data_IF_978873074591
#
_entry.id   IF_978873074591
#
_cell.length_a   1.000
_cell.length_b   1.000
_cell.length_c   1.000
_cell.angle_alpha   90.00
_cell.angle_beta   90.00
_cell.angle_gamma   90.00
#
_symmetry.space_group_name_H-M   'P 1'
#
loop_
_entity.id
_entity.type
_entity.pdbx_description
1 polymer ?
#
# COMPACT_ATOMS: atom_id res chain seq x y z
N UNK A 1 7.65 -18.90 -1.89
CA UNK A 1 9.13 -17.87 -2.24
C UNK A 1 8.43 -16.64 -2.86
N UNK A 2 7.26 -16.31 -3.82
CA UNK A 2 7.14 -15.31 -4.33
C UNK A 2 6.43 -14.53 -2.99
N UNK A 3 5.58 -14.98 -2.31
CA UNK A 3 4.86 -14.07 -0.94
C UNK A 3 6.16 -13.45 -0.17
N UNK A 4 7.09 -14.18 0.09
CA UNK A 4 8.21 -13.63 1.32
C UNK A 4 8.94 -12.61 0.27
N UNK A 5 8.95 -12.89 -1.22
CA UNK A 5 9.71 -11.55 -1.73
C UNK A 5 9.11 -10.86 -1.59
N UNK A 6 7.14 -10.46 -1.93
CA UNK A 6 6.22 -9.70 -1.89
C UNK A 6 6.94 -8.72 -0.58
N UNK A 7 6.12 -9.77 0.15
CA UNK A 7 6.24 -8.89 1.72
C UNK A 7 7.35 -8.28 1.95
N UNK A 8 8.60 -8.64 1.38
CA UNK A 8 10.17 -7.78 1.77
C UNK A 8 10.00 -7.01 1.29
N UNK A 9 9.54 -6.60 0.01
CA UNK A 9 9.26 -5.48 -0.96
C UNK A 9 8.67 -4.49 -0.13
N UNK A 10 7.14 -4.95 -0.36
CA UNK A 10 6.35 -3.99 0.46
C UNK A 10 6.55 -3.46 2.37
N UNK A 11 7.12 -4.37 2.69
CA UNK A 11 8.00 -3.93 3.82
C UNK A 11 8.86 -2.96 4.21
N UNK A 12 9.65 -2.56 2.75
CA UNK A 12 10.51 -1.74 2.51
C UNK A 12 10.41 -0.62 1.85
N UNK A 13 8.97 -0.68 0.53
CA UNK A 13 8.53 0.35 0.30
C UNK A 13 7.85 1.43 1.50
N UNK A 14 7.25 0.57 2.01
CA UNK A 14 5.99 1.02 2.74
C UNK A 14 6.58 1.15 4.41
N UNK A 15 7.92 0.87 4.89
CA UNK A 15 8.14 1.03 6.01
C UNK A 15 7.84 1.24 6.91
N UNK A 16 7.62 2.67 6.86
CA UNK A 16 7.23 4.33 7.34
C UNK A 16 5.79 4.30 7.81
N UNK A 17 4.66 3.57 7.14
CA UNK A 17 3.19 3.64 6.67
C UNK A 17 2.94 2.49 7.25
N UNK A 18 3.54 0.95 7.31
CA UNK A 18 3.10 -0.44 7.67
C UNK A 18 2.71 -0.02 9.49
N UNK A 19 1.66 -0.64 9.63
CA UNK A 19 0.89 -0.40 10.33
C UNK A 19 0.13 0.73 11.01
N UNK A 20 0.52 2.18 10.38
CA UNK A 20 0.00 3.32 10.82
C UNK A 20 -1.22 3.06 9.47
N UNK A 21 -0.79 3.22 8.03
CA UNK A 21 -2.09 3.66 7.05
C UNK A 21 -2.19 2.54 5.89
N UNK A 22 -1.04 1.56 5.77
CA UNK A 22 -0.55 0.40 5.34
C UNK A 22 -1.13 -0.63 6.00
N UNK A 23 -1.77 -2.01 5.50
CA UNK A 23 -1.25 -3.22 5.83
C UNK A 23 -0.75 -4.06 4.84
N UNK A 24 0.10 -4.65 4.82
CA UNK A 24 0.52 -5.51 4.08
C UNK A 24 0.16 -7.08 4.25
N UNK A 25 -0.99 -7.74 3.03
CA UNK A 25 -1.56 -9.17 2.86
C UNK A 25 -0.59 -9.76 2.03
N UNK A 26 -0.76 -10.92 1.71
CA UNK A 26 0.46 -12.07 0.82
C UNK A 26 0.17 -11.09 -0.55
N UNK A 27 -0.95 -10.96 -1.06
CA UNK A 27 -1.16 -10.31 -2.61
C UNK A 27 -1.84 -9.20 -2.65
N UNK A 28 -2.34 -8.76 -1.17
CA UNK A 28 -3.03 -7.41 -0.95
C UNK A 28 -2.56 -6.36 -0.41
N UNK A 29 -1.94 -5.01 -0.97
CA UNK A 29 -2.18 -3.69 0.13
C UNK A 29 -3.73 -3.17 0.39
N UNK A 30 -3.79 -3.50 1.65
CA UNK A 30 -5.29 -2.73 2.65
C UNK A 30 -4.38 -1.15 3.21
N UNK A 31 -5.05 -0.25 2.71
CA UNK A 31 -4.98 1.11 3.16
C UNK A 31 -6.15 1.27 4.04
N UNK A 32 -5.70 1.79 5.18
CA UNK A 32 -6.42 2.11 6.56
C UNK A 32 -6.48 3.49 6.80
N UNK A 33 -7.73 3.91 6.95
CA UNK A 33 -7.66 5.65 7.52
C UNK A 33 -9.00 5.78 8.86
N UNK A 34 -8.28 6.41 9.95
CA UNK A 34 -8.75 6.68 10.76
C UNK A 34 -9.89 7.39 10.92
N UNK A 35 -10.32 8.00 9.52
CA UNK A 35 -11.74 8.70 9.28
C UNK A 35 -12.23 8.71 7.97
N UNK A 36 -13.42 8.62 7.17
CA UNK A 36 -13.91 8.43 6.01
C UNK A 36 -12.72 9.28 5.20
N UNK A 37 -13.14 10.85 5.73
CA UNK A 37 -12.37 12.53 5.34
C UNK A 37 -11.00 12.34 4.93
N UNK A 38 -10.24 11.49 5.80
CA UNK A 38 -8.84 11.48 5.59
C UNK A 38 -8.06 9.87 4.31
N UNK A 39 -9.27 9.58 4.26
CA UNK A 39 -8.71 8.58 3.06
C UNK A 39 -8.34 8.59 1.60
N UNK A 40 -8.83 9.72 0.98
CA UNK A 40 -8.23 10.58 -0.18
C UNK A 40 -6.85 11.09 -0.09
N UNK A 41 -6.67 11.06 1.49
CA UNK A 41 -4.88 11.85 1.67
C UNK A 41 -3.87 10.46 1.64
N UNK A 42 -4.69 10.11 2.70
CA UNK A 42 -4.14 8.22 2.61
C UNK A 42 -4.14 7.94 1.17
N UNK A 43 -5.04 7.52 0.56
CA UNK A 43 -4.79 6.83 -0.81
C UNK A 43 -3.09 6.73 -1.47
N UNK A 44 -3.31 9.29 -1.49
CA UNK A 44 -2.44 9.93 -2.43
C UNK A 44 -1.16 9.91 -1.85
N UNK A 45 -0.90 9.16 -0.57
CA UNK A 45 0.48 9.51 0.30
C UNK A 45 0.80 7.77 -0.57
N UNK A 46 -0.05 6.37 -0.19
CA UNK A 46 0.25 5.32 -0.91
C UNK A 46 0.57 5.54 -2.79
N UNK A 47 -0.41 6.28 -3.16
CA UNK A 47 -0.17 6.59 -5.03
C UNK A 47 1.24 7.04 -5.02
N UNK A 48 1.82 8.19 -4.20
CA UNK A 48 3.25 8.57 -4.56
C UNK A 48 3.93 8.39 -4.45
N UNK A 49 3.73 6.83 -3.24
CA UNK A 49 4.90 5.97 -2.75
C UNK A 49 5.18 4.88 -3.98
N UNK A 50 3.80 4.53 -4.57
CA UNK A 50 4.27 3.38 -5.23
C UNK A 50 4.80 3.80 -6.59
N UNK A 51 4.46 5.24 -6.55
CA UNK A 51 5.27 5.87 -8.34
C UNK A 51 6.68 6.15 -8.09
N UNK A 52 6.83 6.37 -6.63
CA UNK A 52 7.95 6.63 -6.53
C UNK A 52 9.18 5.11 -6.49
N UNK A 53 8.62 4.26 -6.31
CA UNK A 53 9.40 2.84 -6.32
C UNK A 53 8.85 1.98 -7.58
N UNK A 54 8.45 2.83 -8.97
CA UNK A 54 7.83 2.29 -9.78
C UNK A 54 7.44 0.74 -9.70
N UNK A 55 6.54 0.52 -8.49
CA UNK A 55 4.89 -0.33 -8.45
C UNK A 55 4.02 0.08 -9.15
N UNK A 56 3.51 -0.86 -10.18
CA UNK A 56 2.09 -0.48 -10.78
C UNK A 56 1.16 -1.33 -9.93
N UNK A 57 -0.02 -0.81 -9.39
CA UNK A 57 -1.11 -1.28 -9.46
C UNK A 57 -1.94 -1.71 -10.65
N UNK A 58 -2.86 -3.25 -10.57
CA UNK A 58 -3.62 -3.36 -11.16
C UNK A 58 -4.97 -2.67 -11.07
N UNK A 59 -5.87 -1.85 -11.73
CA UNK A 59 -6.85 -0.72 -11.49
C UNK A 59 -8.00 -1.66 -11.62
N UNK A 60 -8.00 -3.36 -12.44
CA UNK A 60 -8.86 -3.99 -12.40
C UNK A 60 -9.39 -4.49 -11.03
N UNK A 61 -8.46 -4.65 -10.34
CA UNK A 61 -7.99 -5.47 -8.64
C UNK A 61 -8.09 -4.47 -8.09
N UNK A 62 -8.44 -2.88 -7.68
CA UNK A 62 -8.23 -1.91 -6.94
C UNK A 62 -9.25 -1.43 -6.60
N UNK A 63 -9.56 -1.73 -5.25
CA UNK A 63 -10.96 -1.74 -4.30
C UNK A 63 -10.67 -0.37 -3.33
N UNK A 64 -11.21 0.80 -4.13
CA UNK A 64 -11.02 2.20 -3.15
C UNK A 64 -12.17 2.47 -2.12
#
# INVERSE_FOLDING_TARGET
NAGATYQRAMTYIFHDLIHKIVESYVDDLLAKAKKRCDHPEVLRIILSRLIEYGVTLNPEKCVF
#
